data_IF_920658548477
#
_entry.id   IF_920658548477
#
_cell.length_a   1.000
_cell.length_b   1.000
_cell.length_c   1.000
_cell.angle_alpha   90.00
_cell.angle_beta   90.00
_cell.angle_gamma   90.00
#
_symmetry.space_group_name_H-M   'P 1'
#
loop_
_entity.id
_entity.type
_entity.pdbx_description
1 polymer ?
#
# COMPACT_ATOMS: atom_id res chain seq x y z
N UNK A 1 23.69 13.33 2.46
CA UNK A 1 22.78 13.12 3.43
C UNK A 1 23.19 11.46 3.90
N UNK A 2 23.81 10.97 4.89
CA UNK A 2 23.41 9.27 5.38
C UNK A 2 23.18 8.57 4.92
N UNK A 3 21.75 9.07 4.01
CA UNK A 3 19.99 8.09 3.30
C UNK A 3 21.31 7.94 1.99
N UNK A 4 21.72 8.77 1.09
CA UNK A 4 22.64 7.97 -0.09
C UNK A 4 23.42 7.36 0.44
N UNK A 5 24.31 7.47 1.30
CA UNK A 5 25.39 6.40 2.01
C UNK A 5 24.89 4.78 2.22
N UNK A 6 23.85 4.74 2.69
CA UNK A 6 22.82 3.57 3.28
C UNK A 6 22.80 2.71 1.56
N UNK A 7 21.60 3.90 1.18
CA UNK A 7 21.40 3.19 -0.50
C UNK A 7 22.91 2.82 -1.28
N UNK A 8 24.00 3.78 -1.06
CA UNK A 8 25.07 3.06 -1.73
C UNK A 8 25.58 1.64 -1.47
N UNK A 9 25.33 1.67 0.32
CA UNK A 9 25.92 0.49 0.72
C UNK A 9 25.03 -0.85 0.10
N UNK A 10 23.89 -0.62 0.23
CA UNK A 10 22.79 -1.76 -0.53
C UNK A 10 23.37 -1.92 -1.65
N UNK A 11 23.25 -1.40 -2.65
CA UNK A 11 23.69 -1.73 -3.63
C UNK A 11 25.07 -1.97 -3.86
N UNK A 12 25.98 -2.07 -2.99
CA UNK A 12 27.40 -2.72 -3.04
C UNK A 12 26.99 -3.84 -2.66
N UNK A 13 26.22 -4.33 -1.24
CA UNK A 13 25.99 -5.17 -0.71
C UNK A 13 25.66 -6.58 -1.31
N UNK A 14 24.55 -6.24 -2.26
CA UNK A 14 23.30 -6.89 -2.52
C UNK A 14 22.52 -6.99 -1.77
N UNK A 15 21.87 -6.16 -0.95
CA UNK A 15 20.62 -6.11 -0.20
C UNK A 15 19.44 -5.70 -0.85
N UNK A 16 18.38 -6.17 -0.63
CA UNK A 16 16.98 -5.80 -0.99
C UNK A 16 16.75 -4.79 -0.46
N UNK A 17 15.69 -3.86 -0.56
CA UNK A 17 14.98 -3.33 0.08
C UNK A 17 13.82 -2.09 -0.38
N UNK A 18 13.06 -1.59 0.04
CA UNK A 18 12.17 -0.75 0.28
C UNK A 18 12.78 0.40 0.59
N UNK A 19 12.53 1.83 -0.44
CA UNK A 19 12.81 3.09 -0.16
C UNK A 19 11.92 4.60 -0.76
N UNK A 20 11.04 4.79 0.23
CA UNK A 20 10.27 5.54 0.11
C UNK A 20 10.69 7.00 -0.18
N UNK A 21 10.33 7.60 -0.93
CA UNK A 21 11.11 8.67 -1.69
C UNK A 21 10.14 10.27 -1.33
N UNK A 22 9.64 11.14 -1.00
CA UNK A 22 9.01 12.06 -0.42
C UNK A 22 8.85 12.73 -1.95
N UNK A 23 9.98 13.39 -2.35
CA UNK A 23 10.32 13.72 -3.41
C UNK A 23 10.81 13.67 -4.24
N UNK A 24 10.12 12.02 -4.82
CA UNK A 24 9.94 11.49 -5.57
C UNK A 24 9.74 11.46 -7.08
N UNK A 25 9.79 12.49 -7.37
CA UNK A 25 8.73 13.55 -8.63
C UNK A 25 10.30 12.95 -9.55
N UNK A 26 10.32 11.96 -10.79
CA UNK A 26 10.86 11.67 -11.61
C UNK A 26 11.43 12.91 -12.66
N UNK A 27 9.92 13.70 -12.73
CA UNK A 27 9.71 14.84 -13.58
C UNK A 27 10.92 16.42 -13.62
N UNK A 28 11.35 16.46 -12.49
CA UNK A 28 11.93 17.12 -11.92
C UNK A 28 13.40 17.32 -12.27
N UNK A 29 14.09 18.44 -12.69
CA UNK A 29 15.70 18.08 -13.41
C UNK A 29 16.70 17.97 -12.10
N UNK A 30 16.08 18.87 -10.91
CA UNK A 30 17.19 19.64 -9.79
C UNK A 30 17.24 18.84 -8.75
N UNK A 31 16.45 18.25 -8.47
CA UNK A 31 16.54 17.40 -6.89
C UNK A 31 17.42 15.89 -7.39
N UNK A 32 17.87 15.33 -6.88
CA UNK A 32 18.74 14.51 -6.65
C UNK A 32 17.77 13.31 -5.79
N UNK A 33 16.30 13.01 -6.61
CA UNK A 33 15.64 11.87 -5.66
C UNK A 33 16.36 10.25 -5.82
N UNK A 34 16.12 9.71 -4.36
CA UNK A 34 16.62 8.61 -4.35
C UNK A 34 16.64 7.05 -5.30
N UNK A 35 15.64 7.23 -5.90
CA UNK A 35 15.34 6.51 -7.24
C UNK A 35 16.57 6.27 -8.21
N UNK A 36 17.17 7.55 -8.61
CA UNK A 36 18.38 7.90 -9.37
C UNK A 36 19.74 7.55 -8.30
N UNK A 37 19.62 7.87 -7.31
CA UNK A 37 20.81 7.14 -6.69
C UNK A 37 21.03 5.39 -6.42
N UNK A 38 19.77 5.54 -5.92
CA UNK A 38 19.72 3.52 -5.94
C UNK A 38 19.99 2.87 -7.63
N UNK A 39 19.52 3.65 -8.69
CA UNK A 39 19.63 3.18 -10.05
C UNK A 39 21.54 3.27 -10.08
N UNK A 40 21.62 4.93 -9.82
CA UNK A 40 23.18 4.64 -10.42
C UNK A 40 24.22 4.03 -8.92
N UNK A 41 23.57 3.60 -8.32
CA UNK A 41 24.72 3.06 -7.18
C UNK A 41 24.70 1.45 -7.85
N UNK A 42 23.78 0.83 -8.10
CA UNK A 42 23.17 -0.17 -8.56
C UNK A 42 24.26 -0.55 -10.23
N UNK A 43 24.28 -0.04 -11.13
CA UNK A 43 24.88 0.58 -12.38
C UNK A 43 26.41 0.74 -11.78
N UNK A 44 26.85 1.33 -10.81
CA UNK A 44 28.40 1.31 -10.82
C UNK A 44 29.21 0.06 -10.50
N UNK A 45 28.35 -0.21 -9.30
CA UNK A 45 28.61 -2.16 -8.38
C UNK A 45 28.72 -3.14 -9.87
N UNK A 46 27.95 -2.92 -10.32
CA UNK A 46 27.36 -4.23 -11.64
C UNK A 46 28.96 -3.84 -12.52
N UNK A 47 29.07 -2.64 -12.89
CA UNK A 47 30.01 -1.97 -14.29
C UNK A 47 31.36 -2.55 -13.44
N UNK A 48 31.41 -2.47 -12.24
CA UNK A 48 32.46 -3.88 -11.82
C UNK A 48 32.59 -5.28 -11.34
N UNK A 49 31.75 -5.88 -12.04
CA UNK A 49 31.01 -7.12 -11.90
C UNK A 49 31.15 -7.79 -10.51
N UNK A 50 30.56 -6.78 -9.08
CA UNK A 50 29.93 -7.20 -8.38
C UNK A 50 28.49 -7.76 -8.61
N UNK A 51 28.14 -8.62 -7.89
CA UNK A 51 26.64 -8.62 -7.37
C UNK A 51 25.85 -7.85 -7.20
N UNK A 52 24.67 -7.27 -7.48
CA UNK A 52 24.08 -6.45 -7.08
C UNK A 52 22.64 -6.09 -7.35
N UNK A 53 21.37 -6.10 -6.22
CA UNK A 53 19.95 -6.33 -6.62
C UNK A 53 19.08 -5.83 -7.75
N UNK A 54 18.49 -6.36 -8.03
CA UNK A 54 17.96 -5.65 -8.78
C UNK A 54 17.52 -3.89 -8.62
N UNK A 55 16.88 -3.18 -9.64
CA UNK A 55 16.11 -1.67 -9.52
C UNK A 55 14.99 -2.28 -10.41
N UNK A 56 13.99 -1.91 -9.26
CA UNK A 56 12.41 -1.07 -9.59
C UNK A 56 12.42 -0.10 -9.12
N UNK A 57 11.82 0.75 -9.95
CA UNK A 57 10.33 1.70 -9.59
C UNK A 57 9.33 2.12 -9.68
N UNK A 58 8.74 2.28 -8.65
CA UNK A 58 7.41 2.35 -8.61
C UNK A 58 7.23 4.34 -8.54
N UNK A 59 6.34 5.20 -9.43
CA UNK A 59 6.26 6.24 -9.13
C UNK A 59 4.70 6.90 -10.38
N UNK A 60 3.86 7.57 -10.18
CA UNK A 60 2.57 8.23 -10.38
C UNK A 60 2.77 9.12 -11.14
N UNK A 61 3.49 9.59 -12.14
CA UNK A 61 3.71 10.73 -12.84
C UNK A 61 4.53 10.39 -13.94
N UNK A 62 4.97 9.27 -14.34
CA UNK A 62 5.82 8.67 -15.48
C UNK A 62 5.81 7.26 -15.34
N UNK A 63 4.20 6.63 -16.55
CA UNK A 63 3.98 5.81 -16.79
C UNK A 63 5.11 4.90 -17.22
N UNK A 64 5.89 5.58 -17.93
CA UNK A 64 7.41 4.89 -18.80
C UNK A 64 8.10 4.35 -18.15
N UNK A 65 8.66 5.13 -16.44
CA UNK A 65 9.46 4.67 -15.45
C UNK A 65 8.55 3.96 -14.32
N UNK A 66 7.58 3.28 -14.65
CA UNK A 66 7.31 2.64 -13.37
C UNK A 66 6.44 1.18 -13.27
N UNK A 67 7.26 0.31 -12.73
CA UNK A 67 6.67 -1.08 -12.64
C UNK A 67 5.01 -1.24 -11.99
N UNK A 68 4.70 -1.95 -12.60
CA UNK A 68 2.69 -2.11 -12.22
C UNK A 68 2.80 -3.45 -10.61
N UNK A 69 1.91 -3.37 -9.86
CA UNK A 69 1.98 -4.01 -8.64
C UNK A 69 -0.04 -4.07 -8.52
N UNK A 70 0.21 -5.48 -7.92
CA UNK A 70 -1.27 -5.43 -7.32
C UNK A 70 -0.82 -5.98 -6.03
N UNK A 71 -1.75 -5.06 -5.22
CA UNK A 71 -1.34 -4.72 -3.49
C UNK A 71 -2.51 -6.03 -3.23
N UNK A 72 -3.54 -6.15 -4.05
CA UNK A 72 -4.33 -7.18 -3.99
C UNK A 72 -4.01 -8.70 -4.24
N UNK A 73 -3.14 -8.94 -4.77
CA UNK A 73 -2.49 -10.21 -5.26
C UNK A 73 -2.53 -11.56 -4.49
N UNK A 74 -3.69 -12.31 -4.86
CA UNK A 74 -3.49 -13.89 -3.95
C UNK A 74 -2.13 -14.48 -3.56
N UNK A 75 -1.12 -14.23 -4.56
CA UNK A 75 0.33 -14.43 -3.98
C UNK A 75 1.09 -13.62 -2.97
N UNK A 76 0.26 -12.97 -2.19
CA UNK A 76 1.32 -12.22 -1.24
C UNK A 76 0.04 -13.02 0.02
N UNK A 77 -0.88 -13.76 0.14
CA UNK A 77 -1.93 -14.31 1.22
C UNK A 77 -1.68 -15.63 1.80
N UNK A 78 -1.81 -15.87 3.00
CA UNK A 78 -1.55 -17.07 3.88
C UNK A 78 -3.26 -17.69 3.38
N UNK A 79 -2.77 -18.63 2.98
CA UNK A 79 -4.15 -19.84 2.94
C UNK A 79 -4.63 -19.76 4.39
N UNK A 80 -6.19 -19.48 3.82
CA UNK A 80 -7.24 -19.57 5.39
C UNK A 80 -7.03 -18.59 5.72
N UNK A 81 -6.35 -17.15 5.38
CA UNK A 81 -5.86 -16.31 6.00
C UNK A 81 -6.20 -14.66 5.02
N UNK A 82 -6.90 -14.83 3.88
CA UNK A 82 -6.85 -14.19 2.90
C UNK A 82 -7.98 -12.62 3.25
N UNK A 83 -9.09 -13.26 4.18
CA UNK A 83 -10.25 -12.41 4.19
C UNK A 83 -9.24 -11.19 5.54
N UNK A 84 -8.12 -11.89 6.02
CA UNK A 84 -7.71 -10.60 7.12
C UNK A 84 -6.78 -9.79 6.46
N UNK A 85 -6.04 -10.43 5.58
CA UNK A 85 -5.00 -9.85 4.50
C UNK A 85 -5.44 -8.70 4.03
N UNK A 86 -6.94 -9.14 3.24
CA UNK A 86 -7.33 -7.79 2.44
C UNK A 86 -8.33 -7.13 3.18
N UNK A 87 -8.88 -7.41 4.32
CA UNK A 87 -9.20 -6.24 5.42
C UNK A 87 -8.16 -5.17 5.87
N UNK A 88 -7.02 -5.96 6.28
CA UNK A 88 -5.66 -5.04 6.60
C UNK A 88 -5.32 -4.25 5.57
N UNK A 89 -5.28 -4.48 4.21
CA UNK A 89 -4.98 -3.39 3.27
C UNK A 89 -5.88 -2.29 2.91
N UNK A 90 -7.27 -2.79 3.31
CA UNK A 90 -8.52 -1.47 3.02
C UNK A 90 -8.95 -1.06 4.23
N UNK A 91 -8.25 -1.14 5.58
CA UNK A 91 -8.12 -0.57 6.55
C UNK A 91 -6.86 0.55 6.34
N UNK A 92 -6.10 -0.20 6.31
CA UNK A 92 -5.09 0.98 5.66
C UNK A 92 -5.64 2.22 4.70
N UNK A 93 -5.91 1.74 3.61
CA UNK A 93 -6.39 2.47 2.47
C UNK A 93 -7.52 3.19 2.95
N UNK A 94 -8.71 3.17 3.91
CA UNK A 94 -9.46 4.27 4.55
C UNK A 94 -8.92 5.24 5.44
N UNK A 95 -8.20 4.34 6.03
CA UNK A 95 -7.25 5.57 7.29
C UNK A 95 -6.18 6.33 6.64
N UNK A 96 -5.79 5.91 5.37
CA UNK A 96 -4.88 7.18 4.92
C UNK A 96 -5.79 8.15 4.42
N UNK A 97 -6.91 7.78 3.92
CA UNK A 97 -8.03 8.59 3.42
C UNK A 97 -8.52 9.34 4.29
N UNK A 98 -9.06 9.29 5.29
CA UNK A 98 -9.64 10.22 6.51
C UNK A 98 -9.00 10.29 7.80
N UNK A 99 -8.08 11.13 7.78
CA UNK A 99 -7.52 11.13 8.50
C UNK A 99 -8.49 10.91 10.11
N UNK A 100 -9.57 11.62 10.58
CA UNK A 100 -10.37 10.97 11.72
C UNK A 100 -10.07 10.12 11.81
N UNK A 101 -10.40 8.61 10.76
CA UNK A 101 -10.14 7.20 11.60
C UNK A 101 -8.64 6.78 11.98
N UNK A 102 -8.21 7.41 12.04
CA UNK A 102 -6.62 7.07 12.09
C UNK A 102 -6.20 6.38 13.92
N UNK A 103 -7.14 7.47 14.65
CA UNK A 103 -7.17 6.99 16.26
C UNK A 103 -8.46 6.13 16.58
N UNK A 104 -9.83 6.37 15.94
CA UNK A 104 -10.61 6.48 16.50
C UNK A 104 -11.60 6.45 15.48
N UNK A 105 -12.10 4.69 15.34
CA UNK A 105 -13.11 4.25 14.25
C UNK A 105 -15.00 4.73 14.91
N UNK A 106 -15.64 5.44 14.36
CA UNK A 106 -16.86 5.71 14.63
C UNK A 106 -18.01 4.36 13.85
N UNK A 107 -19.61 4.74 14.13
CA UNK A 107 -20.62 3.88 13.58
C UNK A 107 -19.97 3.81 11.59
N UNK A 108 -19.87 5.02 11.39
CA UNK A 108 -19.97 5.55 9.66
C UNK A 108 -18.46 5.03 9.13
N UNK A 109 -17.60 5.46 9.92
CA UNK A 109 -16.10 4.91 10.16
C UNK A 109 -16.51 3.18 9.36
N UNK A 110 -16.47 2.43 10.58
CA UNK A 110 -16.88 1.22 10.26
C UNK A 110 -17.78 0.33 9.26
N UNK A 111 -18.83 1.01 9.11
CA UNK A 111 -19.54 0.68 8.45
C UNK A 111 -18.80 0.80 6.40
N UNK A 112 -18.02 2.39 6.67
CA UNK A 112 -17.86 2.61 5.18
C UNK A 112 -16.36 1.40 4.95
N UNK A 113 -15.53 1.19 5.57
CA UNK A 113 -14.42 0.03 6.15
C UNK A 113 -15.00 -1.19 5.43
N UNK A 114 -16.39 -1.56 6.25
CA UNK A 114 -16.93 -3.17 6.25
C UNK A 114 -17.35 -3.18 4.65
N UNK A 115 -17.56 -2.19 4.04
CA UNK A 115 -18.91 -1.71 2.68
C UNK A 115 -17.57 -2.35 1.54
N UNK A 116 -16.37 -1.27 1.81
CA UNK A 116 -15.11 -1.30 0.90
C UNK A 116 -14.65 -3.27 1.06
N UNK A 117 -14.35 -3.32 1.76
CA UNK A 117 -13.89 -4.57 2.17
C UNK A 117 -14.48 -5.80 1.86
N UNK A 118 -15.69 -5.58 1.85
CA UNK A 118 -16.79 -6.71 1.33
C UNK A 118 -16.84 -6.71 -0.12
N UNK A 119 -16.49 -5.73 -0.59
CA UNK A 119 -16.60 -5.23 -2.13
C UNK A 119 -14.79 -5.99 -2.70
N UNK A 120 -14.01 -5.64 -1.72
CA UNK A 120 -12.46 -6.41 -2.13
C UNK A 120 -12.78 -7.83 -1.80
N UNK A 121 -13.28 -8.59 -0.66
CA UNK A 121 -13.24 -10.15 -0.67
C UNK A 121 -14.08 -10.63 -1.32
N UNK A 122 -14.89 -9.71 -2.26
CA UNK A 122 -16.01 -10.52 -3.33
C UNK A 122 -14.62 -10.21 -4.55
N UNK A 123 -14.30 -9.40 -4.87
CA UNK A 123 -13.30 -9.50 -5.62
C UNK A 123 -12.38 -11.04 -6.12
N UNK A 124 -11.80 -11.05 -4.75
CA UNK A 124 -10.74 -11.98 -4.19
C UNK A 124 -11.32 -13.18 -4.67
N UNK A 125 -12.58 -13.21 -4.35
CA UNK A 125 -13.23 -14.53 -4.37
C UNK A 125 -14.04 -14.81 -5.83
N UNK A 126 -14.00 -13.70 -6.49
CA UNK A 126 -14.21 -13.61 -8.41
C UNK A 126 -12.96 -13.61 -9.09
N UNK A 127 -12.19 -13.66 -8.42
CA UNK A 127 -10.28 -13.20 -8.53
C UNK A 127 -10.16 -13.89 -10.44
N UNK A 128 -10.59 -14.47 -10.78
CA UNK A 128 -10.81 -15.25 -11.90
C UNK A 128 -11.25 -14.47 -13.16
N UNK A 129 -12.09 -13.11 -12.73
CA UNK A 129 -12.69 -12.36 -13.90
C UNK A 129 -11.14 -11.32 -13.77
N UNK A 130 -10.26 -11.44 -13.39
CA UNK A 130 -9.40 -10.21 -13.30
C UNK A 130 -9.81 -8.81 -12.47
N UNK A 131 -10.66 -8.97 -11.56
CA UNK A 131 -11.32 -7.72 -10.85
C UNK A 131 -10.36 -8.02 -9.33
N UNK A 132 -9.65 -8.83 -9.27
CA UNK A 132 -8.87 -8.81 -7.68
C UNK A 132 -7.76 -7.43 -7.73
N UNK A 133 -8.09 -6.46 -8.27
CA UNK A 133 -7.14 -5.13 -7.48
C UNK A 133 -7.86 -4.00 -7.08
N UNK A 134 -7.00 -3.28 -6.49
CA UNK A 134 -7.70 -2.52 -5.72
C UNK A 134 -8.22 -1.11 -6.01
N UNK A 135 -8.16 -0.78 -7.71
CA UNK A 135 -8.51 -0.01 -8.95
C UNK A 135 -10.05 -0.41 -8.87
N UNK A 136 -10.40 -1.61 -9.15
CA UNK A 136 -11.70 -2.14 -9.56
C UNK A 136 -12.31 -2.19 -8.24
N UNK A 137 -11.82 -2.33 -6.97
CA UNK A 137 -12.64 -2.52 -5.76
C UNK A 137 -12.54 -0.71 -5.51
N UNK A 138 -12.19 0.31 -5.96
CA UNK A 138 -12.54 1.20 -5.91
C UNK A 138 -13.73 1.34 -6.80
N UNK A 139 -13.24 1.51 -8.10
CA UNK A 139 -14.35 1.38 -9.16
C UNK A 139 -15.67 0.73 -8.74
N UNK A 140 -16.27 0.02 -7.90
CA UNK A 140 -17.03 -0.81 -7.88
C UNK A 140 -17.63 -0.28 -6.42
N UNK A 141 -16.42 0.37 -5.76
CA UNK A 141 -17.53 1.05 -4.24
C UNK A 141 -17.84 2.29 -4.62
N UNK A 142 -17.56 2.92 -6.13
CA UNK A 142 -18.00 4.12 -6.58
C UNK A 142 -18.89 4.26 -7.79
N UNK A 143 -19.65 3.01 -7.62
CA UNK A 143 -20.40 2.59 -8.42
C UNK A 143 -22.11 2.73 -8.05
N UNK A 144 -23.22 1.94 -8.84
CA UNK A 144 -24.36 2.24 -8.46
C UNK A 144 -24.56 1.54 -6.99
N UNK A 145 -24.80 2.01 -5.75
CA UNK A 145 -24.80 1.02 -4.51
C UNK A 145 -25.74 0.06 -4.72
N UNK A 146 -27.04 0.24 -5.11
CA UNK A 146 -28.09 -0.89 -5.26
C UNK A 146 -27.49 -2.21 -6.18
N UNK A 147 -27.10 -1.74 -7.11
CA UNK A 147 -26.04 -3.14 -7.86
C UNK A 147 -25.32 -3.59 -7.19
N UNK A 148 -24.46 -2.96 -6.38
CA UNK A 148 -23.53 -3.13 -5.60
C UNK A 148 -23.71 -4.42 -4.39
N UNK A 149 -24.73 -3.88 -3.59
CA UNK A 149 -25.94 -4.49 -2.57
C UNK A 149 -25.88 -5.74 -3.14
N UNK A 150 -26.49 -5.76 -4.66
CA UNK A 150 -27.14 -6.86 -4.93
C UNK A 150 -26.17 -8.02 -4.87
N UNK A 151 -25.35 -7.81 -5.55
CA UNK A 151 -24.03 -8.48 -6.34
C UNK A 151 -23.10 -9.00 -4.54
N UNK A 152 -23.27 -8.17 -3.66
CA UNK A 152 -22.72 -8.66 -2.76
C UNK A 152 -23.31 -10.07 -1.62
N UNK A 153 -24.73 -9.78 -2.00
CA UNK A 153 -25.70 -10.51 -1.06
C UNK A 153 -25.82 -11.54 -1.99
N UNK A 154 -25.33 -12.67 -2.68
CA UNK A 154 -25.40 -13.24 -3.41
C UNK A 154 -23.99 -14.27 -3.07
N UNK A 155 -23.70 -13.52 -2.27
CA UNK A 155 -22.41 -14.40 -1.36
C UNK A 155 -22.81 -14.50 0.06
N UNK A 156 -23.18 -15.51 0.74
CA UNK A 156 -23.54 -15.78 2.04
C UNK A 156 -22.86 -15.45 3.30
N UNK A 157 -21.43 -15.70 2.86
CA UNK A 157 -20.28 -15.13 3.76
C UNK A 157 -19.92 -13.92 3.58
N UNK A 158 -20.13 -12.96 3.00
CA UNK A 158 -20.10 -11.21 2.59
C UNK A 158 -21.37 -11.09 3.45
N UNK A 159 -22.43 -11.83 2.76
CA UNK A 159 -24.22 -11.38 3.54
C UNK A 159 -23.98 -11.38 5.01
N UNK A 160 -22.91 -12.33 5.31
CA UNK A 160 -23.49 -12.13 7.06
C UNK A 160 -22.55 -11.13 7.14
N UNK A 161 -21.13 -11.02 6.81
CA UNK A 161 -20.23 -9.78 7.21
C UNK A 161 -21.31 -8.47 7.39
N UNK A 162 -22.05 -8.35 6.25
CA UNK A 162 -22.77 -7.18 6.17
C UNK A 162 -23.80 -7.41 6.50
N UNK A 163 -24.57 -7.73 7.72
CA UNK A 163 -25.99 -8.76 7.72
C UNK A 163 -27.00 -7.26 8.02
N UNK A 164 -26.37 -6.31 8.99
CA UNK A 164 -27.00 -4.70 9.30
C UNK A 164 -26.91 -4.13 8.58
N UNK A 165 -26.34 -3.48 7.56
CA UNK A 165 -26.21 -2.66 6.31
C UNK A 165 -27.32 -3.32 5.02
N UNK A 166 -27.34 -4.93 4.98
CA UNK A 166 -27.70 -5.67 3.84
C UNK A 166 -29.63 -5.83 4.39
N UNK A 167 -29.43 -5.74 5.60
CA UNK A 167 -30.90 -5.62 6.17
C UNK A 167 -31.57 -4.27 6.15
N UNK A 168 -30.87 -3.01 6.18
CA UNK A 168 -31.49 -1.83 6.45
C UNK A 168 -31.56 -1.50 4.84
N UNK A 169 -30.86 -2.02 3.59
CA UNK A 169 -31.06 -1.65 2.50
C UNK A 169 -32.48 -2.50 2.06
N UNK A 170 -32.47 -3.64 2.22
CA UNK A 170 -33.89 -4.55 2.14
C UNK A 170 -34.50 -4.37 2.65
N UNK A 171 -34.65 -3.15 3.82
CA UNK A 171 -35.95 -2.59 4.62
C UNK A 171 -36.24 -1.23 3.83
N UNK A 172 -35.71 -0.90 2.95
CA UNK A 172 -35.67 0.33 2.58
C UNK A 172 -35.41 1.57 3.22
N UNK A 173 -34.43 1.06 4.26
CA UNK A 173 -33.91 2.44 5.46
C UNK A 173 -32.68 3.22 4.50
N UNK A 174 -33.36 3.64 3.71
CA UNK A 174 -32.31 4.47 2.26
C UNK A 174 -31.16 5.17 3.03
N UNK A 175 -31.90 6.20 4.01
CA UNK A 175 -31.22 7.18 4.52
C UNK A 175 -29.69 6.58 5.54
N UNK A 176 -29.83 5.35 6.06
CA UNK A 176 -28.71 4.65 6.59
C UNK A 176 -28.07 4.07 6.04
N UNK A 177 -28.58 3.75 4.74
CA UNK A 177 -27.40 2.95 3.91
C UNK A 177 -26.70 3.75 3.14
N UNK A 178 -27.65 4.89 2.54
CA UNK A 178 -26.88 5.90 2.05
C UNK A 178 -25.38 7.05 2.59
N UNK A 179 -26.06 7.15 3.88
CA UNK A 179 -24.91 7.48 4.81
C UNK A 179 -23.55 6.79 4.81
N UNK A 180 -24.05 5.39 5.10
CA UNK A 180 -22.51 4.76 4.98
C UNK A 180 -21.71 4.31 3.98
N UNK A 181 -22.79 4.36 2.44
CA UNK A 181 -21.95 4.28 1.49
C UNK A 181 -21.25 6.02 0.86
N UNK A 182 -21.59 6.75 1.50
CA UNK A 182 -21.04 8.01 1.14
C UNK A 182 -19.92 8.08 1.49
N UNK A 183 -19.89 8.26 3.35
CA UNK A 183 -18.62 7.82 4.13
C UNK A 183 -17.87 7.06 3.39
N UNK A 184 -18.30 6.02 2.66
CA UNK A 184 -16.81 5.30 1.71
C UNK A 184 -16.85 6.21 0.32
N UNK A 185 -17.52 6.50 -0.30
CA UNK A 185 -17.31 7.25 -1.55
C UNK A 185 -16.25 8.23 -1.16
N UNK A 186 -17.21 9.34 -0.44
CA UNK A 186 -16.42 10.37 -0.79
C UNK A 186 -14.85 10.76 -0.46
N UNK A 187 -14.23 9.81 0.29
CA UNK A 187 -12.77 10.04 0.48
C UNK A 187 -12.50 8.91 -0.86
N UNK A 188 -12.55 7.79 -1.13
CA UNK A 188 -12.56 7.17 -2.28
C UNK A 188 -12.63 7.51 -3.80
N UNK A 189 -13.07 9.18 -3.79
CA UNK A 189 -12.73 9.74 -5.50
C UNK A 189 -11.65 10.34 -5.61
N UNK A 190 -10.84 10.52 -4.34
CA UNK A 190 -9.50 10.85 -4.73
C UNK A 190 -8.72 9.77 -5.60
N UNK A 191 -9.02 8.68 -4.85
CA UNK A 191 -7.79 7.73 -6.04
C UNK A 191 -8.78 7.59 -6.91
N UNK A 192 -9.88 7.63 -7.97
CA UNK A 192 -10.56 7.66 -8.94
C UNK A 192 -9.67 8.00 -10.16
N UNK A 193 -8.30 7.46 -9.91
CA UNK A 193 -7.30 8.43 -11.40
C UNK A 193 -6.80 7.44 -12.10
N UNK A 194 -6.88 8.22 -13.38
CA UNK A 194 -5.76 7.05 -14.44
C UNK A 194 -4.25 6.30 -14.11
N UNK A 195 -3.58 7.13 -13.34
CA UNK A 195 -2.16 6.85 -12.74
C UNK A 195 -1.98 5.60 -12.32
N UNK A 196 -3.17 5.75 -10.94
CA UNK A 196 -3.52 5.02 -9.76
C UNK A 196 -4.13 3.15 -10.45
N UNK A 197 -4.63 3.63 -11.81
CA UNK A 197 -5.80 2.20 -12.31
C UNK A 197 -4.10 2.10 -13.01
N UNK A 198 -3.71 2.28 -13.64
CA UNK A 198 -2.21 1.70 -14.35
C UNK A 198 -1.45 1.27 -13.50
N UNK A 199 -1.10 1.72 -12.60
CA UNK A 199 -0.01 1.14 -11.43
C UNK A 199 -0.68 0.25 -10.66
N UNK A 200 -1.56 0.08 -10.64
CA UNK A 200 -2.19 -0.75 -9.12
C UNK A 200 -3.08 -1.65 -9.82
N UNK A 201 -3.67 -2.08 -11.00
CA UNK A 201 -4.15 -3.05 -12.07
C UNK A 201 -3.12 -3.65 -13.14
N UNK A 202 -2.47 -4.38 -12.72
CA UNK A 202 -1.10 -4.96 -13.64
C UNK A 202 -1.77 -5.91 -14.45
N UNK A 203 -1.92 -6.58 -15.52
CA UNK A 203 -2.06 -7.68 -16.11
C UNK A 203 -1.24 -8.66 -15.64
N UNK A 204 -1.69 -10.14 -15.30
CA UNK A 204 -0.92 -11.02 -14.80
C UNK A 204 0.50 -11.17 -15.44
N UNK A 205 0.83 -10.95 -16.15
CA UNK A 205 2.18 -11.02 -16.80
C UNK A 205 3.04 -9.89 -16.99
N UNK A 206 2.36 -8.86 -16.15
CA UNK A 206 3.21 -7.46 -16.23
C UNK A 206 3.29 -7.31 -14.62
N UNK A 207 2.64 -8.29 -13.47
CA UNK A 207 2.99 -7.68 -12.40
C UNK A 207 4.26 -8.01 -11.87
N UNK A 208 4.71 -6.46 -11.40
CA UNK A 208 5.75 -7.06 -10.40
C UNK A 208 5.77 -7.56 -9.16
N UNK A 209 6.26 -8.79 -8.86
CA UNK A 209 6.07 -8.87 -7.21
C UNK A 209 6.47 -8.33 -6.23
N UNK A 210 5.93 -7.79 -5.08
CA UNK A 210 6.13 -7.19 -4.10
C UNK A 210 7.29 -8.04 -3.24
N UNK A 211 7.61 -9.21 -3.47
CA UNK A 211 8.43 -10.42 -2.32
C UNK A 211 9.81 -9.84 -2.98
N UNK A 212 10.64 -9.08 -2.79
CA UNK A 212 11.39 -8.01 -3.16
C UNK A 212 12.91 -8.59 -2.14
N UNK A 213 12.56 -9.01 -1.41
CA UNK A 213 13.51 -9.98 -0.05
C UNK A 213 13.67 -11.34 -0.39
N UNK A 214 12.86 -11.36 -2.22
CA UNK A 214 13.16 -13.12 -2.64
C UNK A 214 14.97 -13.34 -2.54
N UNK A 215 15.39 -14.44 -2.03
CA UNK A 215 17.17 -14.63 -2.62
C UNK A 215 18.00 -14.76 -3.67
N UNK A 216 17.02 -15.13 -4.47
CA UNK A 216 17.38 -15.14 -6.04
C UNK A 216 17.04 -13.92 -6.88
N UNK A 217 16.45 -13.07 -6.10
CA UNK A 217 15.93 -12.14 -7.03
C UNK A 217 15.96 -10.65 -6.06
N UNK A 218 17.05 -10.52 -4.93
CA UNK A 218 17.10 -9.29 -4.10
C UNK A 218 16.33 -7.84 -4.70
N UNK A 219 15.82 -7.20 -4.32
CA UNK A 219 15.43 -6.24 -5.35
C UNK A 219 15.15 -4.74 -4.31
N UNK A 220 16.16 -3.80 -5.04
CA UNK A 220 16.16 -2.73 -4.63
C UNK A 220 14.61 -1.49 -5.03
N UNK A 221 13.38 -1.89 -4.60
CA UNK A 221 12.43 -1.08 -4.82
C UNK A 221 12.57 0.36 -4.29
N UNK A 222 12.26 1.31 -5.25
CA UNK A 222 12.36 2.97 -5.12
C UNK A 222 11.17 3.14 -5.40
N UNK A 223 9.98 3.88 -4.28
CA UNK A 223 8.95 4.61 -4.89
C UNK A 223 8.78 5.88 -4.51
N UNK A 224 8.59 6.84 -5.09
CA UNK A 224 8.73 8.12 -5.67
C UNK A 224 7.00 8.52 -5.03
N UNK A 225 6.86 9.87 -4.09
CA UNK A 225 5.48 10.81 -3.90
C UNK A 225 6.32 11.47 -4.79
N UNK A 226 5.26 12.38 -4.73
CA UNK A 226 5.14 13.98 -5.73
C UNK A 226 4.23 14.96 -4.45
N UNK A 227 4.29 15.90 -3.96
CA UNK A 227 4.23 16.65 -3.17
C UNK A 227 2.28 17.01 -3.46
N UNK A 228 2.87 17.47 -5.38
CA UNK A 228 1.76 18.09 -6.13
C UNK A 228 0.43 17.31 -5.81
N UNK A 229 0.32 15.91 -5.73
CA UNK A 229 -0.45 14.91 -5.84
C UNK A 229 -0.50 13.78 -4.28
N UNK A 230 0.40 14.06 -3.68
CA UNK A 230 0.48 13.31 -2.42
C UNK A 230 -0.38 12.83 -1.69
N UNK A 231 -2.01 13.60 -1.46
CA UNK A 231 -3.43 13.67 -1.16
C UNK A 231 -3.71 12.12 -1.93
N UNK A 232 -3.89 11.81 -3.09
CA UNK A 232 -4.13 11.08 -4.05
C UNK A 232 -3.33 9.73 -3.92
N UNK A 233 -2.13 9.76 -3.89
CA UNK A 233 -1.57 8.73 -3.99
C UNK A 233 -0.90 8.40 -2.66
N UNK A 234 -0.41 9.30 -1.84
CA UNK A 234 0.02 8.60 -0.58
C UNK A 234 -0.94 7.31 0.54
N UNK A 235 -1.95 7.58 -0.01
CA UNK A 235 -3.03 5.86 0.31
C UNK A 235 -2.57 4.71 -0.91
N UNK A 236 -2.50 5.09 -1.60
CA UNK A 236 -1.89 3.74 -2.41
C UNK A 236 -0.45 3.29 -1.79
N UNK A 237 0.41 4.05 -1.66
CA UNK A 237 1.83 3.66 -1.33
C UNK A 237 1.65 3.36 -0.01
N UNK A 238 0.66 3.53 0.83
CA UNK A 238 0.75 3.11 2.20
C UNK A 238 0.01 1.27 1.86
N UNK A 239 -0.47 1.60 1.23
CA UNK A 239 -1.04 0.15 0.79
C UNK A 239 0.44 -0.71 0.14
N UNK A 240 1.07 -0.28 -0.54
CA UNK A 240 2.36 -1.09 -1.13
C UNK A 240 2.85 -0.92 0.12
N UNK A 241 3.31 -0.53 0.85
CA UNK A 241 4.54 -0.18 2.16
C UNK A 241 3.50 -1.69 2.98
N UNK A 242 1.91 -1.65 3.42
CA UNK A 242 1.52 -2.67 4.39
C UNK A 242 2.08 -4.16 3.62
N UNK A 243 2.07 -4.01 2.31
CA UNK A 243 2.35 -5.86 1.72
C UNK A 243 3.72 -5.65 1.58
N UNK A 244 4.75 -5.04 1.62
CA UNK A 244 6.26 -5.18 2.01
C UNK A 244 6.56 -5.39 3.18
N UNK A 245 6.04 -4.86 4.17
CA UNK A 245 6.06 -5.14 5.48
C UNK A 245 5.67 -6.34 5.93
N UNK A 246 4.33 -6.78 5.10
CA UNK A 246 4.21 -8.35 5.49
C UNK A 246 4.95 -9.79 4.69
N UNK A 247 5.67 -9.19 3.76
CA UNK A 247 6.16 -9.84 2.92
C UNK A 247 8.11 -10.27 3.62
N UNK A 248 8.57 -8.71 4.08
CA UNK A 248 9.40 -9.12 4.63
C UNK A 248 9.72 -9.68 6.10
N UNK A 249 8.81 -9.28 6.58
CA UNK A 249 8.85 -10.26 7.49
C UNK A 249 8.61 -11.25 7.99
N UNK A 250 8.87 -11.94 6.85
CA UNK A 250 9.01 -13.68 7.16
C UNK A 250 10.41 -14.35 7.35
N UNK A 251 10.87 -15.57 7.74
CA UNK A 251 12.18 -15.90 7.88
C UNK A 251 12.21 -16.34 6.39
N UNK A 252 13.84 -16.87 6.47
CA UNK A 252 14.59 -17.33 5.05
C UNK A 252 14.76 -16.01 3.68
N UNK A 253 14.27 -15.06 3.96
CA UNK A 253 14.13 -13.50 3.58
C UNK A 253 15.79 -13.12 3.06
N UNK A 254 16.12 -12.46 1.86
CA UNK A 254 17.53 -11.62 1.62
C UNK A 254 17.41 -10.78 2.77
N UNK A 255 18.77 -9.88 3.82
CA UNK A 255 19.14 -8.82 4.38
C UNK A 255 18.72 -7.51 3.62
N UNK A 256 17.86 -6.95 4.26
CA UNK A 256 17.51 -6.09 3.07
C UNK A 256 17.04 -4.42 4.24
N UNK A 257 16.30 -3.48 3.85
CA UNK A 257 15.95 -2.50 4.19
C UNK A 257 14.59 -2.21 3.78
N UNK A 258 14.14 -1.40 5.04
CA UNK A 258 12.79 -0.84 5.19
C UNK A 258 13.00 0.72 5.05
N UNK A 259 13.03 1.44 4.00
CA UNK A 259 13.42 2.92 4.56
C UNK A 259 12.43 3.99 4.13
N UNK A 260 12.02 5.00 4.73
CA UNK A 260 10.93 5.64 4.04
C UNK A 260 11.31 7.24 4.87
N UNK A 261 11.60 8.02 3.92
CA UNK A 261 12.13 9.40 4.08
C UNK A 261 10.48 10.20 4.02
N UNK A 262 10.57 10.72 4.98
CA UNK A 262 9.65 12.04 5.39
C UNK A 262 8.14 11.04 6.22
N UNK A 263 8.45 9.83 7.56
CA UNK A 263 7.70 9.31 7.64
C UNK A 263 6.34 9.79 8.18
N UNK A 264 5.74 10.64 8.22
CA UNK A 264 4.88 11.12 8.66
C UNK A 264 3.78 11.57 7.40
N UNK A 265 4.25 11.36 5.87
CA UNK A 265 3.13 11.66 4.93
C UNK A 265 2.66 10.43 4.37
N UNK A 266 3.18 9.58 5.06
CA UNK A 266 2.03 7.98 4.66
C UNK A 266 1.92 7.48 6.00
N UNK A 267 0.80 6.71 6.30
CA UNK A 267 0.26 5.98 7.47
C UNK A 267 1.13 4.56 7.10
N UNK A 268 1.50 3.90 8.08
CA UNK A 268 1.99 2.41 7.98
C UNK A 268 1.20 1.87 9.25
N UNK A 269 0.37 1.18 9.06
CA UNK A 269 -0.41 0.39 10.16
C UNK A 269 0.11 -0.44 10.38
N UNK A 270 0.81 -0.74 11.91
CA UNK A 270 1.70 -1.50 12.45
C UNK A 270 3.23 -1.49 12.08
N UNK A 271 3.57 -0.32 12.06
CA UNK A 271 4.75 0.07 11.34
C UNK A 271 5.63 -0.37 12.97
N UNK A 272 4.94 -0.08 13.91
CA UNK A 272 5.74 -0.43 15.42
C UNK A 272 6.18 -2.01 15.94
N UNK A 273 4.84 -2.87 15.76
CA UNK A 273 5.23 -3.89 15.41
C UNK A 273 5.98 -4.82 14.69
N UNK A 274 6.58 -4.16 13.44
CA UNK A 274 7.00 -4.63 12.58
C UNK A 274 8.53 -4.11 12.81
N UNK A 275 8.41 -2.56 13.36
CA UNK A 275 10.21 -2.64 13.67
C UNK A 275 10.62 -3.45 15.02
N UNK A 276 9.89 -4.03 15.76
CA UNK A 276 10.02 -4.91 16.89
C UNK A 276 10.29 -6.38 16.12
N UNK A 277 9.63 -6.26 15.09
CA UNK A 277 9.94 -8.25 14.77
C UNK A 277 10.75 -8.41 13.81
N UNK A 278 10.78 -7.26 12.89
CA UNK A 278 11.50 -7.38 11.47
C UNK A 278 12.95 -7.72 11.91
N UNK A 279 14.01 -6.95 12.31
CA UNK A 279 15.26 -7.67 12.79
C UNK A 279 15.56 -8.95 13.23
N UNK A 280 14.66 -9.48 13.50
CA UNK A 280 15.02 -11.11 13.32
C UNK A 280 14.95 -11.77 12.44
N UNK A 281 14.41 -11.08 11.20
CA UNK A 281 14.08 -11.42 9.94
C UNK A 281 15.29 -10.83 8.72
N UNK A 282 16.75 -10.01 9.57
CA UNK A 282 17.71 -9.12 8.87
C UNK A 282 16.97 -7.97 7.74
N UNK A 283 16.20 -7.42 8.75
CA UNK A 283 15.44 -6.17 8.21
C UNK A 283 15.70 -5.20 8.72
N UNK A 284 16.40 -3.88 8.31
CA UNK A 284 16.74 -2.82 9.33
C UNK A 284 15.70 -1.63 8.72
N UNK A 285 14.84 -1.42 9.74
CA UNK A 285 13.73 -0.27 9.83
C UNK A 285 14.58 1.03 10.03
N UNK A 286 14.26 2.24 8.73
CA UNK A 286 15.35 3.79 8.36
C UNK A 286 13.64 4.77 8.49
N UNK A 287 12.93 5.17 9.69
CA UNK A 287 11.92 6.05 9.06
C UNK A 287 12.92 7.63 9.77
N UNK A 288 12.98 8.13 8.50
CA UNK A 288 13.01 9.84 8.51
C UNK A 288 12.05 11.03 8.93
N UNK A 289 12.03 12.24 9.30
CA UNK A 289 11.08 12.53 10.01
C UNK A 289 12.09 13.91 10.23
N UNK A 290 11.22 14.89 9.73
CA UNK A 290 11.84 16.61 10.01
C UNK A 290 11.49 17.11 11.43
N UNK A 291 10.36 16.80 11.70
CA UNK A 291 9.67 16.95 12.97
C UNK A 291 8.72 16.39 13.50
N UNK A 292 9.81 15.77 14.72
CA UNK A 292 9.03 14.89 15.71
C UNK A 292 7.24 14.99 16.16
N UNK A 293 7.11 16.23 16.30
CA UNK A 293 5.84 16.12 16.07
C UNK A 293 4.50 15.64 15.19
N UNK A 294 5.24 15.90 14.21
CA UNK A 294 3.98 15.73 13.01
C UNK A 294 3.93 13.89 13.34
N UNK A 295 5.33 13.33 13.87
CA UNK A 295 4.96 11.73 13.94
C UNK A 295 4.16 11.41 14.97
N UNK A 296 4.37 12.28 16.35
CA UNK A 296 3.33 12.09 17.41
C UNK A 296 1.61 12.47 16.88
N UNK A 297 1.21 13.37 16.42
CA UNK A 297 0.14 13.98 15.63
C UNK A 297 -0.40 12.53 14.68
N UNK A 298 0.42 12.32 13.58
CA UNK A 298 0.06 11.18 12.75
C UNK A 298 0.36 10.00 13.21
N UNK A 299 0.97 9.37 13.64
CA UNK A 299 1.13 8.06 14.40
C UNK A 299 0.33 7.38 16.29
N UNK A 300 0.24 8.74 16.77
CA UNK A 300 0.34 8.88 18.54
C UNK A 300 1.53 8.95 19.14
N UNK A 301 1.05 9.39 20.29
CA UNK A 301 2.63 9.85 21.40
C UNK A 301 2.99 8.10 21.49
N UNK A 302 2.26 7.20 21.43
CA UNK A 302 2.78 5.31 22.07
C UNK A 302 3.74 5.31 20.35
N UNK A 303 2.67 5.48 19.56
CA UNK A 303 3.65 4.66 18.20
C UNK A 303 4.52 5.35 17.60
N UNK A 304 5.05 7.19 18.06
CA UNK A 304 5.68 8.04 17.19
C UNK A 304 7.00 8.05 18.51
N UNK A 305 7.15 7.00 19.87
CA UNK A 305 7.86 6.59 20.61
C UNK A 305 8.60 5.53 20.61
N UNK A 306 8.68 4.70 19.50
CA UNK A 306 8.91 3.16 19.08
C UNK A 306 10.36 3.88 18.46
#
# INVERSE_FOLDING_TARGET
SWIKGIIYQCAERNYAGFVYDWEGDPTKDKSPILSRIAYGSIEHFRNKGMETPRFAYINFVDMSRTVRVNVLSPQYMSKGNESLFIRNIIMTLMKNLEASWKEKTDFWANNAINYVYSIAYKCFKERKLGICTLPHVIALALSDSNLVFHWLSEDPEIALNMSSMLTAWKLGAQQQTAGAVSSAQTPLVLLNNKYIFWVLSPLPEEEFSLDITNKEHPTLLCVGNAPTIKEAVSPAISCIGSVLMSQMNNPGKATSIFMVDEFPTILLQGIDTFIGTARKHNVATILAVQDFNQAVRDYGEKSANI
#
